data_IF_015238853027
#
_entry.id   IF_015238853027
#
_cell.length_a   1.000
_cell.length_b   1.000
_cell.length_c   1.000
_cell.angle_alpha   90.00
_cell.angle_beta   90.00
_cell.angle_gamma   90.00
#
_symmetry.space_group_name_H-M   'P 1'
#
loop_
_entity.id
_entity.type
_entity.pdbx_description
1 polymer ?
#
# COMPACT_ATOMS: atom_id res chain seq x y z
N UNK A 1 -18.86 0.96 -26.83
CA UNK A 1 -17.51 2.09 -27.43
C UNK A 1 -16.25 1.05 -27.81
N UNK A 2 -16.30 1.08 -28.49
CA UNK A 2 -14.73 -0.08 -28.34
C UNK A 2 -13.36 1.02 -28.05
N UNK A 3 -13.43 0.46 -26.69
CA UNK A 3 -12.45 1.35 -25.63
C UNK A 3 -11.19 0.90 -25.99
N UNK A 4 -10.36 0.34 -27.26
CA UNK A 4 -9.29 -0.26 -27.65
C UNK A 4 -8.61 1.51 -27.98
N UNK A 5 -6.90 1.52 -27.54
CA UNK A 5 -6.23 2.28 -27.94
C UNK A 5 -5.91 1.89 -29.65
N UNK A 6 -7.24 1.99 -30.23
CA UNK A 6 -6.96 1.92 -31.74
C UNK A 6 -6.23 0.95 -32.67
N UNK A 7 -4.58 1.57 -32.48
CA UNK A 7 -3.40 1.04 -33.63
C UNK A 7 -2.42 0.52 -32.34
N UNK A 8 -2.81 0.42 -31.48
CA UNK A 8 -2.09 -0.51 -30.32
C UNK A 8 -2.54 -1.98 -30.24
N UNK A 9 -2.36 -2.99 -30.48
CA UNK A 9 -2.59 -4.64 -30.13
C UNK A 9 -1.43 -5.29 -29.65
N UNK A 10 0.21 -4.81 -29.95
CA UNK A 10 0.92 -5.43 -28.66
C UNK A 10 1.71 -4.43 -27.28
N UNK A 11 1.29 -4.74 -26.00
CA UNK A 11 1.88 -4.20 -25.50
C UNK A 11 2.74 -4.56 -24.55
N UNK A 12 4.75 -4.34 -24.31
CA UNK A 12 5.51 -4.74 -24.11
C UNK A 12 5.68 -4.25 -22.77
N UNK A 13 5.60 -4.74 -21.24
CA UNK A 13 6.25 -4.33 -20.16
C UNK A 13 7.59 -4.75 -19.67
N UNK A 14 8.80 -3.76 -19.57
CA UNK A 14 9.84 -3.95 -19.22
C UNK A 14 9.51 -3.85 -17.23
N UNK A 15 10.12 -5.04 -16.64
CA UNK A 15 9.77 -5.02 -15.28
C UNK A 15 8.48 -5.33 -14.79
N UNK A 16 7.61 -6.46 -15.62
CA UNK A 16 6.66 -7.04 -16.15
C UNK A 16 5.83 -7.79 -14.15
N UNK A 17 6.87 -8.21 -13.52
CA UNK A 17 6.30 -9.01 -12.25
C UNK A 17 6.51 -8.11 -11.41
N UNK A 18 6.43 -6.92 -11.33
CA UNK A 18 6.60 -5.34 -10.45
C UNK A 18 5.00 -5.73 -9.81
N UNK A 19 4.40 -5.50 -8.58
CA UNK A 19 3.28 -5.70 -8.10
C UNK A 19 2.29 -4.51 -9.03
N UNK A 20 2.64 -3.21 -9.34
CA UNK A 20 1.45 -2.40 -9.57
C UNK A 20 1.87 -2.49 -11.75
N UNK A 21 2.94 -2.90 -11.71
CA UNK A 21 2.99 -3.50 -13.67
C UNK A 21 2.26 -4.25 -13.99
N UNK A 22 2.05 -5.71 -13.07
CA UNK A 22 1.25 -6.80 -13.06
C UNK A 22 -0.06 -6.13 -13.10
N UNK A 23 -0.53 -5.56 -12.83
CA UNK A 23 -2.15 -5.36 -12.07
C UNK A 23 -2.63 -4.66 -13.68
N UNK A 24 -1.56 -3.71 -14.04
CA UNK A 24 -2.27 -2.80 -15.00
C UNK A 24 -2.13 -3.93 -16.46
N UNK A 25 -0.88 -4.63 -16.54
CA UNK A 25 -0.69 -5.69 -17.48
C UNK A 25 -2.08 -6.83 -17.24
N UNK A 26 -2.34 -7.14 -16.45
CA UNK A 26 -3.35 -7.96 -16.30
C UNK A 26 -4.50 -7.23 -16.85
N UNK A 27 -4.94 -6.03 -16.53
CA UNK A 27 -6.07 -5.43 -16.86
C UNK A 27 -6.36 -5.14 -18.61
N UNK A 28 -5.37 -4.81 -18.90
CA UNK A 28 -5.09 -4.99 -20.37
C UNK A 28 -5.30 -6.22 -21.40
N UNK A 29 -4.87 -6.82 -20.58
CA UNK A 29 -5.04 -8.84 -20.88
C UNK A 29 -6.42 -9.24 -21.27
N UNK A 30 -7.22 -9.00 -20.07
CA UNK A 30 -9.00 -8.99 -20.15
C UNK A 30 -9.53 -7.78 -20.58
N UNK A 31 -8.51 -6.83 -21.59
CA UNK A 31 -9.24 -5.85 -22.46
C UNK A 31 -9.06 -6.51 -23.67
N UNK A 32 -8.11 -7.80 -23.92
CA UNK A 32 -8.00 -8.13 -24.89
C UNK A 32 -7.11 -7.72 -25.83
N UNK A 33 -5.83 -7.29 -25.27
CA UNK A 33 -4.48 -6.90 -25.97
C UNK A 33 -3.50 -7.89 -25.30
N UNK A 34 -2.83 -8.15 -26.91
CA UNK A 34 -1.69 -9.10 -26.75
C UNK A 34 -0.68 -8.37 -25.77
N UNK A 35 -0.35 -9.17 -24.70
CA UNK A 35 0.31 -8.43 -23.76
C UNK A 35 2.02 -9.67 -23.69
N UNK A 36 2.96 -9.04 -23.72
CA UNK A 36 4.01 -9.17 -23.14
C UNK A 36 5.08 -8.52 -22.84
N UNK A 37 5.87 -8.94 -21.67
CA UNK A 37 6.83 -8.49 -20.40
C UNK A 37 7.88 -9.15 -20.51
N UNK A 38 8.63 -8.88 -19.68
CA UNK A 38 10.15 -9.04 -19.46
C UNK A 38 10.57 -8.50 -17.94
N UNK A 39 11.33 -9.36 -17.19
CA UNK A 39 11.71 -9.63 -15.62
C UNK A 39 12.73 -10.34 -15.73
N UNK A 40 13.35 -9.99 -14.60
CA UNK A 40 14.73 -10.84 -14.26
C UNK A 40 14.82 -12.08 -13.40
N UNK A 41 13.55 -12.37 -13.06
CA UNK A 41 13.30 -13.32 -12.12
C UNK A 41 11.63 -13.71 -12.65
N UNK A 42 11.30 -15.16 -12.32
CA UNK A 42 10.13 -15.42 -12.11
C UNK A 42 9.39 -14.96 -10.23
N UNK A 43 8.57 -14.93 -10.66
CA UNK A 43 7.61 -14.59 -9.44
C UNK A 43 5.90 -14.58 -9.53
N UNK A 44 5.24 -14.97 -8.57
CA UNK A 44 4.05 -15.14 -8.59
C UNK A 44 3.13 -14.15 -9.32
N UNK A 45 3.29 -13.22 -9.73
CA UNK A 45 3.10 -11.68 -10.75
C UNK A 45 3.21 -12.39 -11.97
N UNK A 46 4.56 -12.72 -12.61
CA UNK A 46 4.85 -13.54 -13.78
C UNK A 46 4.48 -14.41 -14.00
N UNK A 47 4.00 -15.62 -13.19
CA UNK A 47 3.56 -16.94 -13.15
C UNK A 47 1.91 -16.69 -13.47
N UNK A 48 1.06 -16.17 -12.89
CA UNK A 48 -0.10 -15.50 -12.77
C UNK A 48 -0.41 -15.06 -14.35
N UNK A 49 0.58 -14.28 -15.02
CA UNK A 49 0.14 -13.49 -15.60
C UNK A 49 0.60 -14.16 -17.36
N UNK A 50 1.56 -15.31 -17.28
CA UNK A 50 1.59 -16.47 -17.94
C UNK A 50 0.17 -17.37 -17.94
N UNK A 51 -0.23 -17.63 -17.00
CA UNK A 51 -1.64 -18.68 -17.15
C UNK A 51 -2.92 -17.86 -17.62
N UNK A 52 -2.51 -16.16 -18.02
CA UNK A 52 -3.87 -15.54 -18.14
C UNK A 52 -3.55 -15.42 -19.48
N UNK A 53 -2.32 -15.74 -20.67
CA UNK A 53 -1.74 -15.81 -21.75
C UNK A 53 -1.01 -14.58 -22.16
N UNK A 54 -0.37 -14.03 -20.99
CA UNK A 54 0.94 -13.20 -21.53
C UNK A 54 2.36 -14.38 -22.06
N UNK A 55 3.00 -13.02 -22.86
CA UNK A 55 4.14 -13.77 -23.20
C UNK A 55 5.26 -13.47 -21.84
N UNK A 56 6.07 -14.23 -21.42
CA UNK A 56 7.16 -13.87 -20.31
C UNK A 56 8.33 -14.19 -20.60
N UNK A 57 9.06 -13.29 -20.97
CA UNK A 57 10.45 -13.30 -20.80
C UNK A 57 11.34 -13.40 -19.37
N UNK A 58 12.47 -14.18 -19.56
CA UNK A 58 13.35 -13.48 -17.97
C UNK A 58 14.94 -13.44 -18.90
N UNK A 59 15.00 -12.30 -18.16
CA UNK A 59 15.97 -11.65 -18.36
C UNK A 59 15.35 -10.00 -19.57
N UNK A 60 15.95 -9.00 -19.91
CA UNK A 60 15.58 -7.95 -20.25
C UNK A 60 16.69 -8.22 -21.83
N UNK A 61 16.11 -7.91 -23.00
CA UNK A 61 17.00 -8.02 -24.08
C UNK A 61 16.02 -7.55 -25.93
N UNK A 62 16.79 -6.76 -26.42
CA UNK A 62 15.86 -5.90 -27.56
C UNK A 62 15.31 -7.16 -28.34
N UNK A 63 15.50 -8.10 -28.21
CA UNK A 63 14.64 -9.46 -29.20
C UNK A 63 13.81 -9.53 -28.44
N UNK A 64 13.22 -9.47 -27.14
CA UNK A 64 12.28 -9.59 -26.63
C UNK A 64 10.83 -9.12 -27.00
N UNK A 65 11.22 -7.77 -27.96
CA UNK A 65 10.28 -6.70 -28.02
C UNK A 65 9.07 -7.04 -29.15
N UNK A 66 10.40 -7.74 -30.41
CA UNK A 66 9.29 -8.12 -31.41
C UNK A 66 8.74 -7.01 -32.13
N UNK A 67 7.16 -7.46 -32.23
CA UNK A 67 6.30 -6.38 -32.70
C UNK A 67 5.79 -5.63 -31.65
N UNK A 68 6.20 -5.15 -31.03
CA UNK A 68 5.43 -4.45 -29.93
C UNK A 68 4.83 -2.98 -30.42
N UNK A 69 3.75 -2.66 -30.09
CA UNK A 69 3.51 -1.02 -30.79
C UNK A 69 3.82 -0.07 -29.47
N UNK A 70 3.60 -0.35 -28.20
CA UNK A 70 4.25 0.38 -26.72
C UNK A 70 5.05 -0.31 -26.34
N UNK A 71 6.06 0.19 -25.59
CA UNK A 71 7.01 -0.47 -24.56
C UNK A 71 6.18 0.52 -22.96
N UNK A 72 6.21 -0.18 -21.58
CA UNK A 72 5.51 0.41 -21.42
C UNK A 72 6.83 -0.34 -19.76
N UNK A 73 7.12 1.05 -19.16
CA UNK A 73 8.10 0.84 -18.46
C UNK A 73 7.89 1.38 -16.61
N UNK A 74 8.99 0.96 -15.58
CA UNK A 74 8.61 1.50 -14.00
C UNK A 74 10.05 1.87 -13.76
N UNK A 75 9.38 3.10 -13.08
CA UNK A 75 10.44 4.27 -12.50
C UNK A 75 11.93 3.17 -12.25
N UNK A 76 11.63 1.76 -12.00
CA UNK A 76 12.80 1.09 -10.94
C UNK A 76 13.97 1.04 -12.45
N UNK A 77 13.63 1.05 -13.84
CA UNK A 77 13.79 0.33 -14.66
C UNK A 77 15.25 1.53 -15.06
N UNK A 78 16.53 0.84 -15.46
CA UNK A 78 17.75 1.63 -15.72
C UNK A 78 17.76 1.79 -17.15
N UNK A 79 17.76 3.41 -17.57
CA UNK A 79 17.80 3.61 -18.94
C UNK A 79 18.63 3.11 -19.79
N UNK A 80 20.00 2.24 -19.33
CA UNK A 80 20.97 1.20 -20.03
C UNK A 80 19.96 0.36 -20.18
N UNK A 81 18.72 0.10 -20.06
CA UNK A 81 18.13 -1.88 -20.14
C UNK A 81 17.78 -1.62 -21.78
N UNK A 82 18.38 -3.41 -22.44
CA UNK A 82 18.68 -2.98 -23.31
C UNK A 82 17.14 -3.14 -23.82
N UNK A 83 16.10 -3.58 -23.71
CA UNK A 83 14.56 -3.67 -24.20
C UNK A 83 14.06 -2.14 -24.48
N UNK A 84 14.52 -1.54 -23.25
CA UNK A 84 14.38 0.17 -23.38
C UNK A 84 14.87 0.77 -24.67
N UNK A 85 16.25 0.36 -24.63
CA UNK A 85 17.30 1.34 -25.22
C UNK A 85 16.78 0.79 -26.81
N UNK A 86 16.13 -0.39 -27.00
CA UNK A 86 15.89 -0.89 -28.56
C UNK A 86 14.68 -0.50 -29.13
N UNK A 87 13.62 0.11 -28.19
CA UNK A 87 12.22 0.59 -28.43
C UNK A 87 12.94 2.17 -28.58
N UNK A 88 13.83 2.80 -28.02
CA UNK A 88 13.95 4.10 -28.31
C UNK A 88 14.46 4.07 -29.93
N UNK A 89 15.39 3.35 -29.79
CA UNK A 89 16.18 3.07 -31.03
C UNK A 89 15.43 3.15 -32.22
N UNK A 90 14.12 1.95 -32.50
CA UNK A 90 13.45 1.53 -33.06
C UNK A 90 11.91 2.73 -32.97
N UNK A 91 12.38 3.71 -32.52
CA UNK A 91 10.64 4.90 -32.40
C UNK A 91 9.45 4.06 -31.91
N UNK A 92 9.64 2.89 -31.03
CA UNK A 92 8.48 2.26 -30.61
C UNK A 92 8.32 3.21 -29.69
N UNK A 93 7.15 3.81 -29.15
CA UNK A 93 6.54 4.65 -27.98
C UNK A 93 7.03 3.73 -26.46
N UNK A 94 7.63 5.00 -25.57
CA UNK A 94 7.84 4.47 -24.36
C UNK A 94 7.14 4.99 -23.17
N UNK A 95 6.35 4.34 -22.86
CA UNK A 95 5.31 5.01 -21.47
C UNK A 95 5.47 4.75 -20.27
N UNK A 96 5.56 5.49 -19.40
CA UNK A 96 5.38 5.10 -17.60
C UNK A 96 4.34 4.29 -17.56
N UNK A 97 4.47 3.08 -16.59
CA UNK A 97 3.31 3.13 -16.31
C UNK A 97 2.12 3.79 -15.46
N UNK A 98 2.11 4.59 -14.94
CA UNK A 98 1.45 5.66 -14.51
C UNK A 98 1.05 6.02 -15.86
N UNK A 99 1.48 6.38 -16.84
CA UNK A 99 1.02 6.90 -17.49
C UNK A 99 0.06 6.01 -18.64
N UNK A 100 0.14 4.83 -18.50
CA UNK A 100 -1.18 3.48 -19.07
C UNK A 100 -1.80 3.35 -18.51
N UNK A 101 -1.41 3.55 -16.82
CA UNK A 101 -2.86 3.69 -16.16
C UNK A 101 -3.44 4.48 -16.18
N UNK A 102 -3.23 5.94 -16.60
CA UNK A 102 -3.71 7.02 -16.97
C UNK A 102 -4.78 6.97 -18.14
N UNK A 103 -4.08 6.27 -18.86
CA UNK A 103 -4.98 6.00 -20.11
C UNK A 103 -5.79 5.03 -20.10
N UNK A 104 -5.88 3.94 -19.22
CA UNK A 104 -6.93 2.89 -18.78
C UNK A 104 -8.19 3.81 -18.22
N UNK A 105 -7.61 4.63 -17.16
CA UNK A 105 -8.17 5.87 -16.46
C UNK A 105 -9.54 6.82 -17.13
N UNK A 106 -9.29 7.16 -18.32
CA UNK A 106 -9.88 7.84 -19.14
C UNK A 106 -11.48 7.19 -19.98
N UNK A 107 -11.48 5.49 -19.78
CA UNK A 107 -12.22 5.19 -20.05
C UNK A 107 -13.31 4.62 -19.35
N UNK A 108 -13.18 5.23 -18.08
CA UNK A 108 -14.13 4.80 -17.06
C UNK A 108 -13.66 6.13 -16.11
N UNK A 109 -15.14 5.78 -15.35
CA UNK A 109 -15.49 6.69 -14.35
C UNK A 109 -14.42 6.51 -13.02
N UNK A 110 -12.96 7.14 -13.35
CA UNK A 110 -11.98 6.86 -12.32
C UNK A 110 -12.14 7.68 -10.74
N UNK A 111 -11.81 6.33 -10.33
CA UNK A 111 -11.14 7.03 -8.61
C UNK A 111 -9.75 6.95 -8.38
N UNK A 112 -9.11 7.40 -7.82
CA UNK A 112 -7.81 7.84 -7.58
C UNK A 112 -7.56 7.97 -6.04
N UNK A 113 -7.19 7.48 -5.46
CA UNK A 113 -6.48 7.42 -4.07
C UNK A 113 -4.92 7.47 -3.73
N UNK A 114 -4.63 8.55 -3.19
CA UNK A 114 -3.12 9.56 -2.85
C UNK A 114 -3.40 9.47 -1.97
N UNK A 115 -2.10 10.35 -0.78
CA UNK A 115 -1.64 10.16 0.19
C UNK A 115 -0.51 9.47 0.75
N UNK A 116 0.26 9.99 1.62
CA UNK A 116 1.44 9.08 1.89
C UNK A 116 1.37 7.68 2.59
N UNK A 117 0.24 7.55 3.65
CA UNK A 117 0.05 6.52 4.46
C UNK A 117 -1.21 6.27 3.65
N UNK A 118 -1.84 4.53 3.68
CA UNK A 118 -3.31 4.48 3.41
C UNK A 118 -3.83 4.07 2.16
N UNK A 119 -3.09 4.51 1.19
CA UNK A 119 -3.69 4.07 -0.07
C UNK A 119 -4.31 2.67 -0.21
N UNK A 120 -3.30 1.80 -0.42
CA UNK A 120 -3.83 0.47 -0.40
C UNK A 120 -5.07 -0.01 0.09
N UNK A 121 -5.29 0.32 2.03
CA UNK A 121 -6.60 -0.11 2.51
C UNK A 121 -7.38 0.57 1.75
N UNK A 122 -7.45 1.97 1.51
CA UNK A 122 -8.67 2.79 1.28
C UNK A 122 -8.86 2.33 -0.25
N UNK A 123 -8.05 2.25 -1.10
CA UNK A 123 -8.58 1.67 -2.09
C UNK A 123 -8.80 0.52 -2.37
N UNK A 124 -8.57 -0.79 -1.49
CA UNK A 124 -9.12 -1.99 -1.25
C UNK A 124 -10.75 -1.88 -0.76
N UNK A 125 -10.82 -0.99 0.07
CA UNK A 125 -12.07 -0.66 0.91
C UNK A 125 -13.12 0.10 -0.28
N UNK A 126 -13.09 0.74 -1.16
CA UNK A 126 -13.80 1.31 -1.71
C UNK A 126 -14.13 0.65 -3.30
N UNK A 127 -12.93 -0.24 -3.27
CA UNK A 127 -13.25 -1.39 -4.34
C UNK A 127 -14.41 -2.77 -3.94
N UNK A 128 -14.03 -3.39 -2.57
CA UNK A 128 -15.19 -3.71 -1.91
C UNK A 128 -16.47 -3.32 -1.90
N UNK A 129 -16.69 -2.18 -1.67
CA UNK A 129 -17.60 -1.58 -1.20
C UNK A 129 -18.59 -1.67 -2.58
N UNK A 130 -17.90 -0.99 -3.58
CA UNK A 130 -18.82 -0.40 -4.63
C UNK A 130 -18.97 -2.25 -5.74
N UNK A 131 -17.99 -3.23 -5.77
CA UNK A 131 -18.26 -4.57 -5.77
C UNK A 131 -19.48 -5.20 -4.98
N UNK A 132 -19.55 -5.00 -3.29
CA UNK A 132 -21.19 -5.21 -2.88
C UNK A 132 -21.99 -4.64 -3.34
N UNK A 133 -21.74 -3.36 -3.61
CA UNK A 133 -23.47 -2.52 -3.87
C UNK A 133 -23.38 -2.80 -5.45
N UNK A 134 -22.69 -3.90 -6.12
CA UNK A 134 -23.59 -4.78 -7.88
C UNK A 134 -22.84 -3.68 -8.47
N UNK A 135 -21.44 -2.90 -8.28
CA UNK A 135 -21.06 -1.76 -9.80
C UNK A 135 -20.11 -2.21 -9.67
N UNK A 136 -19.30 -3.82 -10.00
CA UNK A 136 -18.44 -4.65 -10.13
C UNK A 136 -17.21 -3.40 -10.68
N UNK A 137 -16.34 -2.50 -10.24
CA UNK A 137 -14.80 -2.49 -10.16
C UNK A 137 -14.10 -2.77 -10.86
N UNK A 138 -13.26 -2.55 -12.13
CA UNK A 138 -11.62 -2.27 -12.45
C UNK A 138 -11.31 -2.26 -11.12
N UNK A 139 -10.23 -2.79 -10.48
CA UNK A 139 -9.14 -2.03 -9.76
C UNK A 139 -8.11 -2.92 -9.89
N UNK A 140 -6.99 -1.30 -9.65
CA UNK A 140 -5.76 -1.86 -9.27
C UNK A 140 -4.93 -1.32 -7.70
N UNK A 141 -4.44 -2.20 -7.43
CA UNK A 141 -3.95 -2.04 -6.04
C UNK A 141 -2.58 -2.42 -5.86
N UNK A 142 -1.67 -1.84 -4.93
CA UNK A 142 -0.59 -2.09 -4.75
C UNK A 142 -0.01 -3.32 -3.81
N UNK A 143 -1.11 -3.85 -3.34
CA UNK A 143 -1.40 -5.08 -2.01
C UNK A 143 -2.13 -6.12 -2.57
N UNK A 144 -2.37 -7.20 -2.51
CA UNK A 144 -3.06 -8.36 -2.84
C UNK A 144 -4.67 -8.53 -1.88
N UNK A 145 -5.66 -7.91 -2.34
CA UNK A 145 -6.84 -8.10 -2.04
C UNK A 145 -7.29 -9.26 -1.62
N UNK A 146 -7.64 -9.83 -0.42
CA UNK A 146 -7.73 -11.09 0.42
C UNK A 146 -9.12 -11.93 -0.82
N UNK A 147 -9.71 -10.81 -0.50
CA UNK A 147 -11.00 -11.34 -1.28
C UNK A 147 -11.44 -11.68 -2.89
N UNK A 148 -10.18 -11.14 -3.49
CA UNK A 148 -9.82 -11.19 -4.76
C UNK A 148 -9.31 -12.34 -5.33
N UNK A 149 -8.21 -12.31 -4.35
CA UNK A 149 -6.93 -13.48 -4.28
C UNK A 149 -5.95 -12.29 -5.18
N UNK A 150 -5.92 -11.03 -5.54
CA UNK A 150 -5.28 -9.89 -6.75
C UNK A 150 -5.00 -9.44 -5.93
N UNK A 151 -3.97 -8.61 -7.01
CA UNK A 151 -4.07 -6.89 -7.01
C UNK A 151 -4.60 -6.40 -7.98
N UNK A 152 -5.24 -7.27 -8.90
CA UNK A 152 -5.85 -5.58 -10.07
C UNK A 152 -6.89 -6.87 -10.13
N UNK A 153 -8.59 -5.93 -10.84
CA UNK A 153 -9.38 -7.32 -11.66
C UNK A 153 -10.12 -6.04 -12.70
N UNK A 154 -10.40 -6.54 -13.56
CA UNK A 154 -11.16 -6.03 -14.61
C UNK A 154 -12.33 -6.35 -14.10
N UNK A 155 -13.40 -5.70 -13.94
CA UNK A 155 -15.22 -5.73 -13.64
C UNK A 155 -14.98 -5.15 -14.80
N UNK A 156 -16.84 -5.77 -15.24
CA UNK A 156 -17.70 -5.26 -16.36
C UNK A 156 -18.33 -3.74 -16.02
N UNK A 157 -18.72 -3.48 -14.41
CA UNK A 157 -18.62 -1.86 -14.65
C UNK A 157 -18.00 -1.08 -15.07
N UNK A 158 -18.60 0.07 -14.81
CA UNK A 158 -18.21 1.32 -15.71
C UNK A 158 -16.79 2.29 -14.58
N UNK A 159 -16.18 1.79 -13.99
CA UNK A 159 -15.81 2.41 -12.30
C UNK A 159 -14.31 1.25 -12.32
N UNK A 160 -13.22 2.29 -11.78
CA UNK A 160 -12.20 2.14 -12.35
C UNK A 160 -11.38 2.63 -10.95
N UNK A 161 -11.08 1.63 -9.88
CA UNK A 161 -10.37 2.57 -8.82
C UNK A 161 -8.84 1.50 -8.72
N UNK A 162 -8.20 3.15 -8.50
CA UNK A 162 -6.49 3.10 -8.41
C UNK A 162 -5.73 3.49 -7.46
N UNK A 163 -4.87 2.86 -6.98
CA UNK A 163 -3.59 3.81 -6.37
C UNK A 163 -2.84 4.91 -6.65
N UNK A 164 -2.96 5.82 -6.66
CA UNK A 164 -2.14 7.13 -7.43
C UNK A 164 -0.99 7.02 -6.32
N UNK A 165 0.23 6.98 -6.87
CA UNK A 165 1.82 6.80 -6.00
C UNK A 165 2.62 8.17 -6.20
N UNK A 166 2.55 8.77 -5.14
CA UNK A 166 3.56 10.38 -5.13
C UNK A 166 4.61 10.18 -5.06
N UNK A 167 5.33 9.17 -4.86
CA UNK A 167 6.98 8.85 -4.79
C UNK A 167 7.77 8.92 -5.53
N UNK A 168 7.18 8.79 -7.21
CA UNK A 168 7.83 8.97 -8.18
C UNK A 168 6.96 10.22 -8.85
N UNK A 169 6.02 10.77 -8.00
CA UNK A 169 5.06 11.85 -8.97
C UNK A 169 4.42 11.08 -9.99
N UNK A 170 4.00 10.40 -10.32
CA UNK A 170 3.74 9.49 -11.40
C UNK A 170 2.04 9.82 -11.45
N UNK A 171 1.59 10.04 -10.16
CA UNK A 171 0.05 10.26 -9.56
C UNK A 171 -0.05 11.60 -10.75
N UNK A 172 0.87 12.36 -10.99
CA UNK A 172 -0.06 13.77 -11.61
C UNK A 172 0.03 13.23 -13.41
N UNK A 173 -0.26 11.92 -13.63
CA UNK A 173 -0.45 11.26 -14.97
C UNK A 173 -1.74 11.00 -14.92
N UNK A 174 -2.33 10.86 -13.64
CA UNK A 174 -3.60 10.41 -13.39
C UNK A 174 -4.90 11.55 -13.59
N UNK A 175 -5.86 11.06 -14.43
CA UNK A 175 -6.76 12.43 -14.43
C UNK A 175 -8.08 11.45 -13.74
N UNK A 176 -8.59 11.63 -12.97
CA UNK A 176 -9.28 10.88 -12.44
C UNK A 176 -10.76 11.73 -12.01
N UNK A 177 -12.23 11.07 -11.71
CA UNK A 177 -13.17 11.62 -11.77
C UNK A 177 -13.53 12.04 -10.35
N UNK A 178 -13.23 11.09 -9.32
CA UNK A 178 -13.11 11.33 -8.25
C UNK A 178 -11.58 11.05 -7.12
N UNK A 179 -10.94 12.04 -6.49
CA UNK A 179 -9.61 12.13 -6.09
C UNK A 179 -9.77 12.28 -4.34
N UNK A 180 -9.45 10.95 -3.78
CA UNK A 180 -9.10 11.02 -2.27
C UNK A 180 -7.83 11.38 -1.96
N UNK A 181 -7.66 11.75 -0.64
CA UNK A 181 -6.07 12.15 -0.38
C UNK A 181 -6.16 11.92 1.25
N UNK A 182 -5.05 10.76 1.58
CA UNK A 182 -5.74 10.08 3.03
C UNK A 182 -4.89 11.35 4.09
N UNK A 183 -3.52 11.32 3.97
CA UNK A 183 -2.66 12.36 4.45
C UNK A 183 -1.40 12.69 3.64
N UNK A 184 -1.05 13.48 4.19
CA UNK A 184 0.41 13.92 3.46
C UNK A 184 1.60 14.24 4.79
N UNK A 185 2.85 13.45 4.42
CA UNK A 185 3.86 13.02 5.48
C UNK A 185 4.95 13.36 4.27
N UNK A 186 6.18 13.59 5.41
CA UNK A 186 7.47 13.65 5.23
C UNK A 186 8.41 12.82 4.60
N UNK A 187 7.56 12.00 3.43
CA UNK A 187 8.58 10.78 3.22
C UNK A 187 8.35 11.02 1.56
N UNK A 188 9.46 10.48 1.08
CA UNK A 188 9.64 10.41 -0.25
C UNK A 188 10.15 11.68 -0.89
N UNK A 189 10.66 12.72 -0.25
CA UNK A 189 11.12 14.05 -0.35
C UNK A 189 11.88 13.81 -1.74
N UNK A 190 12.86 13.17 -1.53
CA UNK A 190 13.97 12.90 -2.81
C UNK A 190 13.47 13.47 -4.16
N UNK A 191 12.29 12.83 -4.60
CA UNK A 191 11.72 13.27 -5.78
C UNK A 191 11.03 14.54 -5.88
N UNK A 192 10.73 15.36 -4.86
CA UNK A 192 10.68 16.92 -4.72
C UNK A 192 11.66 17.46 -4.09
N UNK A 193 12.83 17.25 -4.46
CA UNK A 193 13.99 18.15 -4.26
C UNK A 193 14.30 18.55 -2.73
N UNK A 194 14.14 17.46 -1.74
CA UNK A 194 14.03 17.67 -0.37
C UNK A 194 13.08 19.09 0.21
N UNK A 195 12.52 18.99 -0.92
CA UNK A 195 11.42 20.15 -0.16
C UNK A 195 9.82 19.37 -0.11
N UNK A 196 9.16 19.72 1.27
CA UNK A 196 7.76 19.56 1.79
C UNK A 196 6.93 20.20 0.83
N UNK A 197 7.31 21.48 0.73
CA UNK A 197 5.98 22.29 0.26
C UNK A 197 6.40 22.00 -1.20
N UNK A 198 6.84 21.38 -2.18
CA UNK A 198 7.06 20.91 -3.13
C UNK A 198 6.02 19.73 -3.56
N UNK A 199 6.06 19.18 -2.51
CA UNK A 199 5.38 17.86 -2.36
C UNK A 199 3.70 18.20 -2.05
N UNK A 200 3.25 19.38 -1.12
CA UNK A 200 1.98 19.90 -0.81
C UNK A 200 1.74 20.12 -2.15
N UNK A 201 2.35 21.42 -2.83
CA UNK A 201 1.77 21.80 -4.27
C UNK A 201 1.52 20.76 -5.38
N UNK A 202 2.68 19.17 -5.37
CA UNK A 202 2.14 18.79 -5.90
C UNK A 202 1.00 17.56 -5.50
N UNK A 203 0.32 17.62 -4.69
CA UNK A 203 -0.84 17.24 -4.35
C UNK A 203 -2.21 18.26 -4.51
N UNK A 204 -1.55 19.34 -4.78
CA UNK A 204 -3.06 20.54 -5.10
C UNK A 204 -3.06 20.46 -6.48
N UNK A 205 -2.03 20.57 -7.50
CA UNK A 205 -1.61 19.96 -8.81
C UNK A 205 -2.44 18.73 -8.90
N UNK A 206 -2.35 17.57 -8.42
CA UNK A 206 -3.33 16.32 -8.68
C UNK A 206 -4.36 16.87 -8.42
N UNK A 207 -4.44 17.40 -7.53
CA UNK A 207 -6.52 17.64 -7.46
C UNK A 207 -6.84 18.20 -8.60
N UNK A 208 -5.92 19.50 -9.56
CA UNK A 208 -6.32 20.31 -10.45
C UNK A 208 -6.48 19.50 -11.92
N UNK A 209 -5.99 18.24 -11.33
CA UNK A 209 -6.77 17.20 -13.03
C UNK A 209 -7.83 16.72 -12.51
N UNK A 210 -8.36 17.19 -11.56
CA UNK A 210 -9.96 16.50 -11.95
C UNK A 210 -10.55 17.52 -12.32
N UNK A 211 -11.77 17.10 -13.29
CA UNK A 211 -12.59 17.87 -13.93
C UNK A 211 -13.26 18.98 -13.35
N UNK A 212 -14.23 19.74 -13.79
CA UNK A 212 -14.46 21.27 -12.88
C UNK A 212 -15.81 20.54 -11.71
N UNK A 213 -16.08 19.66 -12.25
CA UNK A 213 -17.17 18.70 -11.78
C UNK A 213 -16.56 17.40 -11.11
N UNK A 214 -15.68 17.55 -10.77
CA UNK A 214 -14.88 15.91 -10.26
C UNK A 214 -15.27 16.19 -8.78
N UNK A 215 -14.51 15.33 -8.04
CA UNK A 215 -14.92 15.28 -6.38
C UNK A 215 -13.54 15.30 -5.82
N UNK A 216 -13.28 15.69 -4.83
CA UNK A 216 -11.87 16.09 -3.87
C UNK A 216 -12.69 15.18 -2.49
N UNK A 217 -12.01 14.01 -2.59
CA UNK A 217 -12.54 13.67 -1.07
C UNK A 217 -11.11 13.40 0.35
N UNK A 218 -11.17 14.84 1.33
CA UNK A 218 -10.19 14.98 1.48
C UNK A 218 -10.21 14.78 3.71
N UNK A 219 -9.08 14.31 3.52
CA UNK A 219 -9.43 13.90 5.37
C UNK A 219 -8.95 15.13 5.87
N UNK A 220 -9.78 15.91 6.91
CA UNK A 220 -9.52 17.17 7.69
C UNK A 220 -8.71 16.62 8.69
N UNK A 221 -8.64 15.64 8.94
CA UNK A 221 -7.89 15.07 10.29
C UNK A 221 -6.64 15.38 10.14
N UNK A 222 -5.75 15.30 9.12
CA UNK A 222 -4.63 15.22 8.78
C UNK A 222 -4.06 16.98 8.63
N UNK A 223 -3.03 17.18 9.06
CA UNK A 223 -2.93 18.91 9.31
C UNK A 223 -2.50 19.44 7.53
N UNK A 224 -1.45 18.82 7.11
CA UNK A 224 -0.95 19.09 6.02
C UNK A 224 -2.14 19.55 4.63
N UNK A 225 -3.11 18.37 4.85
CA UNK A 225 -4.15 18.09 3.95
C UNK A 225 -5.07 19.32 4.29
N UNK A 226 -5.25 19.48 5.47
CA UNK A 226 -6.32 20.83 5.69
C UNK A 226 -5.70 22.25 5.59
N UNK A 227 -4.95 22.21 5.49
CA UNK A 227 -3.66 23.15 4.91
C UNK A 227 -3.74 23.60 3.35
N UNK A 228 -4.37 22.81 2.84
CA UNK A 228 -4.13 22.83 1.02
C UNK A 228 -5.39 22.85 0.81
N UNK A 229 -6.64 22.83 1.32
CA UNK A 229 -8.09 22.81 1.44
C UNK A 229 -8.40 24.25 0.55
N UNK A 230 -7.96 25.25 0.79
CA UNK A 230 -8.23 26.27 0.86
C UNK A 230 -7.37 26.98 -0.97
N UNK A 231 -6.51 25.80 -1.07
CA UNK A 231 -6.07 25.73 -2.99
C UNK A 231 -6.34 24.87 -3.83
N UNK A 232 -7.50 24.04 -3.29
CA UNK A 232 -7.90 23.14 -4.11
C UNK A 232 -9.78 23.46 -4.64
N UNK A 233 -9.93 24.00 -6.24
CA UNK A 233 -10.25 24.71 -7.18
C UNK A 233 -11.21 23.97 -7.52
N UNK A 234 -11.98 23.02 -6.45
CA UNK A 234 -12.81 21.71 -7.18
C UNK A 234 -14.02 21.30 -5.59
N UNK A 235 -14.92 20.71 -6.56
CA UNK A 235 -15.75 20.52 -5.00
C UNK A 235 -14.80 19.39 -4.26
N UNK A 236 -15.50 19.67 -2.94
CA UNK A 236 -14.53 18.65 -1.92
C UNK A 236 -15.46 18.08 -0.84
N UNK A 237 -15.29 17.43 -0.60
CA UNK A 237 -16.51 16.27 0.53
C UNK A 237 -14.87 16.30 1.58
N UNK A 238 -15.18 16.41 2.86
CA UNK A 238 -14.15 16.34 3.94
C UNK A 238 -14.76 15.29 4.66
N UNK A 239 -13.37 14.32 5.24
CA UNK A 239 -13.90 13.21 6.18
C UNK A 239 -12.79 13.73 7.25
N UNK A 240 -13.41 13.02 8.54
CA UNK A 240 -12.70 12.96 9.88
C UNK A 240 -13.43 12.38 11.10
N UNK A 241 -12.24 12.86 12.23
CA UNK A 241 -13.27 12.50 13.42
C UNK A 241 -13.98 14.16 14.43
N UNK A 242 -13.12 15.02 13.47
CA UNK A 242 -13.57 16.69 13.33
C UNK A 242 -15.08 16.48 13.54
N UNK A 243 -15.26 17.96 14.16
CA UNK A 243 -16.85 18.06 14.01
C UNK A 243 -17.14 19.02 12.89
N UNK A 244 -15.89 19.43 12.02
CA UNK A 244 -16.31 20.23 10.70
C UNK A 244 -16.63 19.22 9.20
N UNK A 245 -16.15 17.97 9.53
CA UNK A 245 -16.25 17.12 8.67
C UNK A 245 -17.52 16.62 8.12
N UNK A 246 -17.74 16.75 6.47
CA UNK A 246 -18.92 16.01 5.99
C UNK A 246 -18.99 14.77 6.17
N UNK A 247 -18.34 13.59 6.11
CA UNK A 247 -18.25 12.20 6.95
C UNK A 247 -17.77 12.41 7.97
N UNK A 248 -17.95 12.12 8.77
CA UNK A 248 -17.46 12.20 10.30
C UNK A 248 -18.18 10.84 11.43
N UNK A 249 -16.44 10.48 12.08
CA UNK A 249 -16.59 9.09 12.78
C UNK A 249 -17.45 9.51 14.27
N UNK A 250 -18.28 8.81 14.94
CA UNK A 250 -18.69 9.36 16.45
C UNK A 250 -18.65 7.95 16.86
N UNK A 251 -18.58 7.80 17.96
CA UNK A 251 -19.01 6.00 18.85
C UNK A 251 -17.56 5.14 18.65
N UNK A 252 -16.61 5.69 18.48
CA UNK A 252 -15.78 4.53 17.95
C UNK A 252 -15.30 3.58 18.84
N UNK A 253 -15.43 2.15 18.86
CA UNK A 253 -15.01 1.43 19.89
C UNK A 253 -14.43 0.47 19.61
N UNK A 254 -13.12 0.11 19.46
CA UNK A 254 -12.33 -1.32 19.56
C UNK A 254 -13.06 -2.21 20.22
N UNK A 255 -12.97 -3.72 19.18
CA UNK A 255 -13.35 -4.92 19.82
C UNK A 255 -12.41 -5.96 18.91
N UNK A 256 -11.06 -6.00 19.51
CA UNK A 256 -10.52 -7.24 19.07
C UNK A 256 -9.96 -6.62 18.01
N UNK A 257 -10.07 -7.35 16.86
CA UNK A 257 -9.73 -6.73 15.53
C UNK A 257 -10.42 -6.13 15.27
N UNK A 258 -11.94 -5.53 15.45
CA UNK A 258 -12.74 -5.06 14.69
C UNK A 258 -13.03 -3.63 15.38
N UNK A 259 -13.39 -3.00 14.73
CA UNK A 259 -14.02 -1.43 15.22
C UNK A 259 -15.44 -1.16 14.92
N UNK A 260 -16.46 -0.80 15.77
CA UNK A 260 -17.32 -0.31 15.88
C UNK A 260 -17.18 1.28 15.73
N UNK A 261 -18.08 2.37 14.80
CA UNK A 261 -18.44 3.29 14.62
C UNK A 261 -19.51 3.46 13.98
N UNK A 262 -20.10 4.92 14.17
CA UNK A 262 -20.96 5.47 13.65
C UNK A 262 -20.72 6.49 12.66
N UNK A 263 -20.59 6.87 11.38
CA UNK A 263 -20.76 7.35 10.69
C UNK A 263 -21.81 8.77 10.35
N UNK A 264 -21.46 9.82 10.73
CA UNK A 264 -22.27 11.34 10.36
C UNK A 264 -21.87 11.59 9.22
N UNK A 265 -22.94 11.76 8.02
CA UNK A 265 -23.12 12.25 6.52
C UNK A 265 -23.98 13.71 6.29
N UNK A 266 -23.86 14.65 6.01
CA UNK A 266 -24.26 15.46 5.78
C UNK A 266 -25.63 15.23 5.14
N UNK A 267 -26.79 15.43 5.62
CA UNK A 267 -28.43 15.37 4.99
C UNK A 267 -28.82 13.83 5.29
N UNK A 268 -28.13 12.69 5.63
CA UNK A 268 -28.28 11.85 5.57
C UNK A 268 -28.37 11.15 6.99
N UNK A 269 -29.03 9.66 7.43
CA UNK A 269 -29.45 9.40 8.64
C UNK A 269 -27.83 9.35 8.78
N UNK A 270 -27.89 9.08 10.44
CA UNK A 270 -26.18 8.29 11.10
C UNK A 270 -26.43 6.97 10.05
N UNK A 271 -24.67 6.34 9.47
CA UNK A 271 -24.84 5.18 9.57
C UNK A 271 -23.84 4.09 10.65
N UNK A 272 -24.62 3.10 11.53
CA UNK A 272 -23.70 2.27 12.19
C UNK A 272 -22.63 1.12 10.96
N UNK A 273 -21.66 1.29 11.66
CA UNK A 273 -20.49 0.67 10.85
C UNK A 273 -19.71 -0.24 12.04
N UNK A 274 -19.18 -1.63 11.19
CA UNK A 274 -18.31 -2.43 11.53
C UNK A 274 -17.38 -2.72 10.83
N UNK A 275 -15.48 -2.38 10.70
CA UNK A 275 -14.90 -2.66 9.86
C UNK A 275 -13.86 -3.98 10.48
N UNK A 276 -13.45 -4.95 10.12
CA UNK A 276 -12.40 -5.99 10.47
C UNK A 276 -11.24 -5.69 10.53
N UNK A 277 -10.57 -4.58 10.76
CA UNK A 277 -9.24 -3.64 10.61
C UNK A 277 -9.52 -3.10 12.29
N UNK A 278 -8.38 -3.15 13.00
CA UNK A 278 -8.05 -1.86 14.39
C UNK A 278 -7.47 -0.51 13.85
N UNK A 279 -7.70 0.12 14.83
CA UNK A 279 -7.14 1.42 14.51
C UNK A 279 -7.63 2.25 14.20
N UNK A 280 -7.25 3.90 14.86
CA UNK A 280 -8.17 4.98 14.45
C UNK A 280 -7.37 5.24 12.31
N UNK A 281 -6.53 5.07 12.28
CA UNK A 281 -6.21 4.68 11.09
C UNK A 281 -7.18 4.16 10.09
N UNK A 282 -7.93 3.31 9.94
CA UNK A 282 -8.75 2.31 9.62
C UNK A 282 -10.14 2.72 9.46
N UNK A 283 -9.87 3.49 10.65
CA UNK A 283 -11.70 3.81 10.66
C UNK A 283 -11.27 5.04 9.41
N UNK A 284 -10.70 5.95 9.35
CA UNK A 284 -10.19 7.42 8.65
C UNK A 284 -10.64 6.46 6.93
N UNK A 285 -9.60 5.39 6.93
CA UNK A 285 -9.26 4.71 5.74
C UNK A 285 -10.94 4.20 5.12
N UNK A 286 -12.05 3.61 6.03
CA UNK A 286 -13.21 3.65 5.73
C UNK A 286 -13.71 4.60 5.48
N UNK A 287 -13.92 5.71 6.29
CA UNK A 287 -14.98 7.13 6.11
C UNK A 287 -14.56 7.60 5.05
N UNK A 288 -13.54 7.48 4.31
CA UNK A 288 -12.88 7.92 2.81
C UNK A 288 -13.82 7.19 1.89
N UNK A 289 -13.41 5.99 2.04
CA UNK A 289 -14.34 4.41 1.39
C UNK A 289 -15.64 5.16 1.33
N UNK A 290 -16.38 5.21 2.77
CA UNK A 290 -18.21 5.93 2.61
C UNK A 290 -18.22 6.71 1.77
N UNK A 291 -17.55 8.04 1.83
CA UNK A 291 -17.63 9.11 1.42
C UNK A 291 -18.04 8.96 -0.14
N UNK A 292 -16.77 8.19 -0.71
CA UNK A 292 -16.73 7.92 -2.21
C UNK A 292 -17.83 6.99 -2.46
N UNK A 293 -18.85 6.03 -1.65
CA UNK A 293 -19.93 5.41 -2.00
C UNK A 293 -21.34 6.05 -1.90
N UNK A 294 -21.34 7.04 -1.23
CA UNK A 294 -22.51 7.31 -0.43
C UNK A 294 -21.97 8.97 -2.23
N UNK A 295 -21.32 9.29 -2.45
CA UNK A 295 -21.27 10.04 -3.78
C UNK A 295 -21.44 9.32 -4.92
N UNK A 296 -21.46 8.01 -5.28
CA UNK A 296 -21.87 7.16 -5.90
C UNK A 296 -23.16 6.11 -6.15
N UNK A 297 -23.99 6.43 -4.76
CA UNK A 297 -24.83 6.11 -4.17
C UNK A 297 -25.42 4.76 -4.21
N UNK A 298 -24.18 4.13 -3.53
CA UNK A 298 -24.34 3.03 -3.06
C UNK A 298 -25.42 2.99 -1.72
N UNK A 299 -25.87 1.88 -2.07
CA UNK A 299 -27.09 1.66 -0.88
C UNK A 299 -26.29 1.32 0.65
N UNK A 300 -26.19 2.08 1.76
CA UNK A 300 -26.30 1.68 3.21
C UNK A 300 -25.93 -0.12 3.56
N UNK A 301 -26.91 -0.28 3.34
CA UNK A 301 -26.95 -1.80 3.38
C UNK A 301 -25.74 -2.79 2.87
N UNK A 302 -24.96 -2.51 1.85
CA UNK A 302 -23.79 -2.51 0.90
C UNK A 302 -22.65 -1.98 1.86
N UNK A 303 -22.51 -0.80 1.87
CA UNK A 303 -21.50 -0.89 2.34
C UNK A 303 -21.50 -1.28 3.98
N UNK A 304 -22.19 -0.94 5.20
CA UNK A 304 -22.09 -2.00 6.16
C UNK A 304 -21.46 -3.46 5.92
N UNK A 305 -22.17 -3.73 4.93
CA UNK A 305 -21.78 -5.95 4.62
C UNK A 305 -20.51 -5.79 4.39
N UNK A 306 -20.30 -4.82 3.23
CA UNK A 306 -18.75 -4.37 2.86
C UNK A 306 -17.85 -4.67 3.52
N UNK A 307 -17.92 -3.60 4.41
CA UNK A 307 -17.20 -3.38 5.81
C UNK A 307 -16.84 -4.36 6.60
N UNK A 308 -18.16 -4.79 7.32
CA UNK A 308 -18.21 -5.94 8.18
C UNK A 308 -17.48 -7.30 7.79
N UNK A 309 -17.44 -7.39 6.10
CA UNK A 309 -17.27 -8.69 5.24
C UNK A 309 -15.74 -8.81 5.11
N UNK A 310 -14.99 -7.48 5.64
CA UNK A 310 -13.70 -7.52 4.85
C UNK A 310 -12.61 -8.12 5.17
N UNK A 311 -11.87 -8.73 4.43
CA UNK A 311 -11.14 -9.60 4.61
C UNK A 311 -9.23 -9.22 5.12
N UNK A 312 -9.25 -8.11 4.79
CA UNK A 312 -8.10 -7.40 4.78
C UNK A 312 -7.32 -7.59 3.44
N UNK A 313 -5.92 -6.80 3.49
CA UNK A 313 -5.22 -6.61 2.98
C UNK A 313 -3.84 -8.05 2.63
N UNK A 314 -2.98 -8.29 2.13
CA UNK A 314 -1.66 -8.92 2.55
C UNK A 314 -0.67 -7.89 3.33
N UNK A 315 -0.21 -8.58 4.43
CA UNK A 315 1.11 -7.27 5.26
C UNK A 315 0.39 -6.26 5.35
N UNK A 316 -0.84 -6.44 5.70
CA UNK A 316 -1.34 -5.35 6.66
C UNK A 316 -2.15 -5.76 7.70
N UNK A 317 -1.56 -5.63 9.01
CA UNK A 317 -1.75 -6.56 9.97
C UNK A 317 -2.45 -7.81 9.78
N UNK A 318 -1.83 -8.36 8.95
CA UNK A 318 -1.75 -9.55 8.69
C UNK A 318 -1.74 -11.18 9.39
N UNK A 319 -2.44 -11.43 10.45
CA UNK A 319 -2.24 -12.89 11.01
C UNK A 319 -1.98 -13.83 10.58
N UNK A 320 -1.00 -14.42 10.81
CA UNK A 320 0.16 -15.61 10.44
C UNK A 320 -0.31 -16.95 10.40
N UNK A 321 -0.78 -16.95 12.06
CA UNK A 321 -1.83 -17.74 12.90
C UNK A 321 -0.34 -18.16 14.29
N UNK A 322 -0.79 -19.05 14.92
CA UNK A 322 -0.22 -19.43 15.94
C UNK A 322 0.63 -20.18 15.95
N UNK A 323 1.77 -19.76 16.49
CA UNK A 323 2.79 -21.09 16.97
C UNK A 323 3.07 -21.65 18.04
N UNK A 324 3.15 -23.09 18.37
CA UNK A 324 3.49 -23.79 19.84
C UNK A 324 4.57 -24.29 19.55
N UNK A 325 5.50 -23.82 20.92
CA UNK A 325 6.76 -24.94 21.24
C UNK A 325 6.73 -25.24 22.64
N UNK A 326 7.84 -26.08 23.29
CA UNK A 326 7.48 -26.74 24.36
C UNK A 326 7.34 -25.63 26.12
N UNK A 327 7.36 -24.11 24.92
CA UNK A 327 7.63 -23.34 26.28
C UNK A 327 6.42 -22.26 26.35
N UNK A 328 5.22 -22.75 25.36
CA UNK A 328 4.12 -21.96 25.09
C UNK A 328 3.88 -21.92 23.81
N UNK A 329 2.61 -21.05 23.66
CA UNK A 329 2.38 -20.29 22.26
C UNK A 329 2.57 -18.55 21.94
N UNK A 330 2.89 -18.08 20.53
CA UNK A 330 2.76 -17.31 20.49
C UNK A 330 1.74 -17.41 18.85
N UNK A 331 1.32 -15.28 19.14
CA UNK A 331 0.38 -15.49 17.81
C UNK A 331 1.42 -14.30 16.80
N UNK A 332 1.74 -14.80 15.52
CA UNK A 332 2.69 -14.22 14.45
C UNK A 332 1.39 -13.34 13.67
N UNK A 333 1.98 -12.06 13.71
CA UNK A 333 1.66 -10.84 12.71
C UNK A 333 2.55 -10.31 11.91
N UNK A 334 1.71 -9.98 10.74
CA UNK A 334 2.95 -9.20 9.47
C UNK A 334 2.09 -8.12 8.79
N UNK A 335 2.92 -7.18 8.95
CA UNK A 335 2.99 -5.69 8.60
C UNK A 335 3.90 -5.10 7.46
N UNK A 336 2.95 -4.32 6.72
CA UNK A 336 4.32 -4.03 5.59
C UNK A 336 4.76 -2.67 5.76
N UNK A 337 4.29 -1.70 7.16
CA UNK A 337 4.80 -0.62 7.49
C UNK A 337 6.14 -0.27 7.79
N UNK A 338 6.51 0.83 7.11
CA UNK A 338 8.07 1.02 7.42
C UNK A 338 8.34 2.34 7.34
N UNK A 339 7.50 3.36 7.79
CA UNK A 339 7.95 4.24 8.01
C UNK A 339 7.31 4.84 9.44
N UNK A 340 7.95 5.69 10.37
CA UNK A 340 7.86 5.90 11.93
C UNK A 340 6.05 6.26 12.15
N UNK A 341 5.43 6.57 11.53
CA UNK A 341 4.30 7.03 11.22
C UNK A 341 3.08 5.86 11.27
N UNK A 342 3.56 5.02 9.94
CA UNK A 342 2.55 3.31 10.28
C UNK A 342 3.57 2.79 11.45
N UNK A 343 4.43 2.59 11.67
CA UNK A 343 4.93 2.26 12.70
C UNK A 343 3.99 2.22 14.21
N UNK A 344 4.60 3.62 14.12
CA UNK A 344 3.50 3.62 15.75
C UNK A 344 1.80 3.85 15.45
N UNK A 345 1.16 3.61 14.42
CA UNK A 345 -0.17 3.36 14.03
C UNK A 345 -0.43 1.90 14.41
N UNK A 346 0.09 1.03 14.33
CA UNK A 346 0.49 -0.57 13.89
C UNK A 346 0.46 -1.12 14.88
N UNK A 347 1.44 -0.43 15.82
CA UNK A 347 1.73 -0.92 17.72
C UNK A 347 0.26 -0.23 18.22
N UNK A 348 0.06 0.79 18.24
CA UNK A 348 -1.00 1.42 18.44
C UNK A 348 -2.40 0.37 18.68
N UNK A 349 -2.34 -0.09 17.11
CA UNK A 349 -3.81 -1.23 16.92
C UNK A 349 -3.48 -2.57 17.28
N UNK A 350 -1.95 -2.78 17.22
CA UNK A 350 -1.69 -4.38 17.96
C UNK A 350 -1.95 -3.96 19.19
N UNK A 351 -1.61 -3.20 20.08
CA UNK A 351 -2.15 -2.54 21.28
C UNK A 351 -3.53 -2.86 21.84
N UNK A 352 -4.56 -2.05 20.98
CA UNK A 352 -5.81 -2.59 20.63
C UNK A 352 -6.56 -3.47 20.89
N UNK A 353 -5.73 -4.32 19.76
CA UNK A 353 -6.36 -5.65 19.30
C UNK A 353 -6.03 -6.91 20.53
N UNK A 354 -4.65 -6.45 21.29
CA UNK A 354 -4.47 -7.81 22.17
C UNK A 354 -3.44 -7.00 23.53
N UNK A 355 -4.42 -6.47 24.08
CA UNK A 355 -4.64 -5.43 25.14
C UNK A 355 -3.15 -6.27 25.98
N UNK A 356 -3.09 -7.69 26.85
CA UNK A 356 -3.13 -8.19 27.52
C UNK A 356 -2.03 -9.20 27.21
N UNK A 357 -1.34 -8.88 25.89
CA UNK A 357 -0.34 -9.54 25.36
C UNK A 357 1.36 -8.92 25.04
N UNK A 358 2.07 -9.44 25.86
CA UNK A 358 2.94 -9.01 25.41
C UNK A 358 3.90 -8.34 23.94
N UNK A 359 4.25 -7.26 23.66
CA UNK A 359 4.45 -7.13 21.90
C UNK A 359 6.01 -7.20 21.90
N UNK A 360 6.00 -8.53 21.05
CA UNK A 360 7.38 -8.29 20.64
C UNK A 360 7.19 -8.06 18.93
N UNK A 361 8.47 -6.94 18.95
CA UNK A 361 8.18 -6.38 17.72
C UNK A 361 9.90 -6.64 16.69
N UNK A 362 9.91 -7.48 15.64
CA UNK A 362 10.89 -7.24 14.39
C UNK A 362 10.82 -6.80 13.51
N UNK A 363 12.05 -5.53 13.74
CA UNK A 363 11.54 -4.54 12.58
C UNK A 363 12.60 -4.42 11.59
N UNK A 364 12.23 -4.26 10.02
CA UNK A 364 13.17 -4.43 8.84
C UNK A 364 13.25 -2.64 8.65
N UNK A 365 14.69 -2.06 8.59
CA UNK A 365 14.52 -0.93 8.20
C UNK A 365 14.67 -0.81 6.70
N UNK A 366 13.98 0.30 6.40
CA UNK A 366 13.91 0.01 4.58
C UNK A 366 14.05 1.23 4.26
N UNK A 367 15.41 1.18 2.99
CA UNK A 367 15.83 2.49 2.90
C UNK A 367 17.19 3.38 3.45
N UNK A 368 17.98 3.11 3.26
CA UNK A 368 19.60 4.27 4.12
C UNK A 368 18.61 5.46 4.33
N UNK A 369 18.47 6.19 3.01
CA UNK A 369 18.05 7.32 2.94
C UNK A 369 16.92 8.12 4.21
N UNK A 370 15.49 6.72 4.28
CA UNK A 370 14.95 7.19 5.22
C UNK A 370 15.49 6.77 6.62
N UNK A 371 16.20 5.61 6.78
CA UNK A 371 17.03 5.81 7.81
C UNK A 371 17.20 6.49 8.80
N UNK A 372 18.26 7.52 7.99
CA UNK A 372 19.42 8.61 8.26
C UNK A 372 18.24 9.34 8.83
N UNK A 373 17.19 9.95 7.63
CA UNK A 373 16.70 11.18 7.80
C UNK A 373 15.46 11.49 9.12
N UNK A 374 14.56 9.81 9.31
CA UNK A 374 13.82 9.75 10.45
C UNK A 374 14.35 9.27 11.71
N UNK A 375 15.97 9.35 11.61
CA UNK A 375 16.47 8.44 12.54
C UNK A 375 15.60 8.61 14.10
N UNK A 376 15.59 9.76 14.44
CA UNK A 376 14.81 9.85 16.11
C UNK A 376 13.38 9.69 16.08
N UNK A 377 12.77 9.97 14.73
CA UNK A 377 11.51 9.24 14.64
C UNK A 377 11.12 8.11 14.63
N UNK A 378 12.18 7.14 14.11
CA UNK A 378 11.83 5.63 14.74
C UNK A 378 12.61 5.01 15.63
N UNK A 379 12.74 5.72 16.21
CA UNK A 379 13.81 5.79 17.65
C UNK A 379 12.75 6.00 18.65
N UNK A 380 11.66 7.01 19.17
CA UNK A 380 10.31 6.95 19.19
C UNK A 380 9.35 5.92 19.16
N UNK A 381 9.18 5.58 17.77
CA UNK A 381 7.45 5.04 17.36
C UNK A 381 8.14 3.68 18.07
N UNK A 382 9.27 3.02 17.48
CA UNK A 382 9.89 1.32 17.97
C UNK A 382 10.07 1.45 19.64
N UNK A 383 9.89 2.62 20.60
CA UNK A 383 10.43 2.22 22.00
C UNK A 383 8.64 1.90 22.74
N UNK A 384 7.89 1.89 21.85
CA UNK A 384 6.50 2.05 22.29
C UNK A 384 6.28 0.16 22.18
N UNK A 385 7.27 -0.56 21.76
CA UNK A 385 7.03 -2.58 22.12
C UNK A 385 7.56 -2.59 23.59
N UNK A 386 7.60 -4.12 23.45
CA UNK A 386 7.74 -4.67 24.91
C UNK A 386 9.08 -5.12 24.72
N UNK A 387 9.50 -6.08 23.30
CA UNK A 387 10.79 -6.74 23.02
C UNK A 387 10.82 -6.09 21.88
N UNK A 388 12.39 -5.72 21.41
CA UNK A 388 12.37 -5.07 19.91
C UNK A 388 13.37 -5.72 19.20
N UNK A 389 13.40 -6.33 18.39
CA UNK A 389 14.87 -7.16 17.19
C UNK A 389 14.80 -5.86 16.03
N UNK A 390 15.93 -5.37 15.48
CA UNK A 390 16.10 -4.90 14.65
C UNK A 390 16.71 -5.57 13.90
N UNK A 391 16.88 -5.77 12.43
CA UNK A 391 17.36 -6.21 10.90
C UNK A 391 18.55 -5.11 10.69
N UNK A 392 19.51 -5.72 9.63
CA UNK A 392 20.00 -4.79 8.60
C UNK A 392 19.09 -4.00 8.00
N UNK A 393 19.21 -2.68 7.73
CA UNK A 393 18.57 -1.91 6.33
C UNK A 393 18.55 -3.06 4.77
N UNK A 394 17.04 -3.12 4.56
CA UNK A 394 16.33 -3.41 3.41
C UNK A 394 17.07 -2.43 2.44
N UNK A 395 17.96 -2.40 1.56
CA UNK A 395 19.23 -1.11 0.67
C UNK A 395 17.91 -0.74 -0.05
N UNK A 396 17.10 -1.48 -0.68
CA UNK A 396 16.14 -1.09 -1.87
C UNK A 396 16.81 -0.57 -3.25
N UNK A 397 17.96 -1.27 -3.76
CA UNK A 397 19.30 -0.13 -4.69
C UNK A 397 19.84 0.85 -4.43
N UNK A 398 19.57 1.28 -3.13
CA UNK A 398 20.51 2.54 -2.93
C UNK A 398 21.64 1.77 -2.00
N UNK A 399 23.03 2.60 -1.74
CA UNK A 399 24.37 2.37 -1.57
C UNK A 399 24.11 3.14 0.03
N UNK A 400 24.91 1.65 1.06
CA UNK A 400 25.05 2.40 2.56
C UNK A 400 25.48 3.52 2.80
N UNK A 401 24.77 4.51 3.74
CA UNK A 401 25.21 5.63 4.40
C UNK A 401 25.49 5.13 5.70
N UNK A 402 26.93 5.47 6.14
CA UNK A 402 27.74 5.65 7.28
C UNK A 402 26.59 6.31 8.20
N UNK A 403 26.26 5.61 9.08
CA UNK A 403 25.20 6.14 10.30
C UNK A 403 23.76 5.72 10.40
N UNK A 404 23.42 5.22 8.75
CA UNK A 404 22.11 5.20 8.93
C UNK A 404 21.84 3.31 8.87
N UNK A 405 22.22 2.56 9.56
CA UNK A 405 21.98 1.43 9.79
C UNK A 405 21.33 0.57 10.56
N UNK A 406 21.07 -0.67 10.73
CA UNK A 406 20.04 -1.28 12.00
C UNK A 406 20.41 -0.92 13.27
N UNK A 407 21.92 -1.09 13.60
CA UNK A 407 23.03 -0.57 14.72
C UNK A 407 22.73 0.89 15.02
N UNK A 408 22.49 2.28 13.84
CA UNK A 408 21.68 3.12 14.21
C UNK A 408 20.67 3.33 14.92
N UNK A 409 19.41 2.73 14.66
CA UNK A 409 18.32 2.73 15.32
C UNK A 409 18.57 2.01 16.91
N UNK A 410 19.30 0.75 16.94
CA UNK A 410 19.69 0.50 17.96
C UNK A 410 19.98 1.33 18.95
N UNK A 411 20.84 2.01 18.81
CA UNK A 411 21.31 3.14 19.17
C UNK A 411 20.22 4.28 19.86
N UNK A 412 19.21 4.82 18.55
CA UNK A 412 18.48 5.68 18.55
C UNK A 412 17.46 5.40 19.56
N UNK A 413 16.90 4.20 19.79
CA UNK A 413 15.90 3.60 20.62
C UNK A 413 16.22 3.49 21.93
N UNK A 414 17.97 2.76 22.46
CA UNK A 414 18.90 2.60 23.61
C UNK A 414 18.62 4.44 23.91
N UNK A 415 19.01 5.28 23.34
CA UNK A 415 19.00 6.59 24.39
C UNK A 415 17.96 7.05 25.13
N UNK A 416 16.86 6.40 24.71
CA UNK A 416 15.20 6.55 25.28
C UNK A 416 15.00 5.82 26.49
N UNK A 417 15.38 5.17 26.50
CA UNK A 417 15.71 4.09 27.97
C UNK A 417 14.73 3.10 28.27
N UNK A 418 13.86 3.33 27.25
CA UNK A 418 12.48 2.18 27.40
C UNK A 418 12.37 1.25 26.98
N UNK A 419 13.13 0.40 25.96
CA UNK A 419 13.58 -1.06 25.97
C UNK A 419 14.90 -1.33 25.12
N UNK A 420 15.56 -2.08 25.39
CA UNK A 420 16.69 -2.49 24.62
C UNK A 420 16.29 -3.22 23.31
N UNK A 421 17.27 -2.42 22.58
CA UNK A 421 16.95 -3.25 20.94
C UNK A 421 17.92 -4.61 20.76
N UNK A 422 17.68 -5.52 20.85
CA UNK A 422 18.21 -7.05 20.14
C UNK A 422 18.66 -6.46 18.12
N UNK A 423 19.75 -6.45 18.63
CA UNK A 423 20.26 -6.09 17.10
C UNK A 423 20.74 -7.83 16.07
N UNK A 424 19.98 -7.68 14.81
CA UNK A 424 20.18 -9.28 14.19
C UNK A 424 20.67 -8.80 12.72
N UNK A 425 21.75 -9.07 12.61
CA UNK A 425 22.37 -8.98 11.20
C UNK A 425 21.60 -9.08 9.99
N UNK A 426 20.97 -10.72 9.96
CA UNK A 426 20.70 -11.10 9.06
C UNK A 426 18.93 -11.78 9.15
N UNK A 427 18.32 -11.08 7.98
CA UNK A 427 16.72 -11.91 8.28
C UNK A 427 16.56 -12.95 8.51
N UNK A 428 17.19 -13.68 7.80
CA UNK A 428 17.17 -15.12 8.20
C UNK A 428 17.95 -15.89 9.33
N UNK A 429 18.19 -14.62 10.31
CA UNK A 429 18.66 -15.43 11.88
C UNK A 429 17.43 -15.20 12.73
N UNK A 430 16.59 -14.39 12.14
CA UNK A 430 15.36 -14.13 12.99
C UNK A 430 14.69 -14.80 13.53
N UNK A 431 14.22 -16.44 13.32
CA UNK A 431 13.97 -17.94 14.20
C UNK A 431 14.50 -17.57 15.53
N UNK A 432 16.27 -17.67 15.07
CA UNK A 432 17.04 -18.04 16.06
C UNK A 432 17.00 -17.06 17.87
N UNK A 433 17.10 -15.81 16.75
CA UNK A 433 16.88 -14.77 18.07
C UNK A 433 15.74 -14.43 18.23
N UNK A 434 14.65 -15.00 18.14
CA UNK A 434 13.16 -15.03 18.52
C UNK A 434 13.34 -16.02 19.62
N UNK A 435 13.35 -17.39 19.57
CA UNK A 435 13.58 -18.46 20.49
C UNK A 435 14.14 -17.88 21.59
N UNK A 436 15.13 -16.68 21.91
CA UNK A 436 16.07 -16.48 23.03
C UNK A 436 14.63 -15.63 23.70
N UNK A 437 14.01 -14.95 23.30
CA UNK A 437 13.17 -14.17 23.79
C UNK A 437 11.77 -13.76 23.92
N UNK A 438 11.16 -14.93 23.21
CA UNK A 438 9.88 -15.47 23.74
C UNK A 438 9.46 -15.73 25.29
N UNK A 439 7.96 -15.97 24.94
CA UNK A 439 7.26 -16.47 25.88
C UNK A 439 5.87 -16.26 25.85
N UNK A 440 5.28 -17.27 26.77
CA UNK A 440 3.76 -17.88 26.08
C UNK A 440 2.95 -16.45 26.31
N UNK A 441 2.02 -16.83 25.26
CA UNK A 441 1.16 -15.57 25.22
C UNK A 441 1.65 -14.47 24.37
N UNK A 442 2.87 -14.14 23.61
CA UNK A 442 3.13 -12.84 23.03
C UNK A 442 2.74 -13.44 21.49
N UNK A 443 2.46 -11.74 21.34
CA UNK A 443 2.15 -11.28 19.65
C UNK A 443 3.30 -10.89 19.33
N UNK A 444 3.65 -11.75 18.17
CA UNK A 444 5.11 -11.50 17.19
C UNK A 444 5.18 -10.62 15.89
N UNK A 445 5.19 -9.08 16.24
CA UNK A 445 4.86 -8.47 14.98
C UNK A 445 6.03 -8.56 14.40
N UNK A 446 5.92 -8.85 12.65
CA UNK A 446 6.94 -8.90 11.77
C UNK A 446 6.69 -7.20 11.08
N UNK A 447 7.58 -6.15 10.84
CA UNK A 447 7.42 -5.35 10.46
C UNK A 447 8.36 -4.56 9.50
N UNK A 448 8.03 -4.41 8.32
CA UNK A 448 8.99 -3.71 7.29
C UNK A 448 8.76 -4.05 5.31
N UNK A 449 9.42 -3.31 4.38
CA UNK A 449 8.80 -2.94 3.33
C UNK A 449 9.75 -4.13 2.58
N UNK A 450 10.81 -4.55 3.09
CA UNK A 450 11.37 -5.43 2.90
C UNK A 450 11.43 -6.59 2.60
N UNK A 451 12.54 -8.06 2.62
CA UNK A 451 11.87 -9.61 2.82
C UNK A 451 11.98 -10.01 4.00
N UNK A 452 11.10 -9.43 5.10
CA UNK A 452 11.23 -9.42 6.39
C UNK A 452 9.68 -10.32 6.55
N UNK A 453 8.57 -9.36 5.32
CA UNK A 453 7.67 -10.48 5.28
C UNK A 453 7.91 -11.61 4.29
N UNK A 454 8.24 -12.28 3.44
CA UNK A 454 8.85 -13.49 3.19
C UNK A 454 9.41 -14.21 4.48
N UNK A 455 10.34 -13.61 5.36
CA UNK A 455 10.46 -14.27 6.63
C UNK A 455 9.64 -14.71 7.18
N UNK A 456 8.84 -13.96 7.46
CA UNK A 456 7.71 -14.13 8.41
C UNK A 456 6.86 -14.98 7.88
N UNK A 457 6.29 -15.81 6.65
CA UNK A 457 5.69 -16.85 6.34
C UNK A 457 6.51 -18.07 6.79
N UNK A 458 7.89 -17.85 6.79
CA UNK A 458 9.05 -19.57 7.23
C UNK A 458 8.64 -19.17 8.56
N UNK A 459 8.35 -18.67 9.15
CA UNK A 459 9.10 -17.91 11.17
C UNK A 459 7.80 -19.16 11.40
N UNK A 460 6.80 -19.57 10.96
CA UNK A 460 5.88 -20.39 11.38
C UNK A 460 6.62 -21.73 11.61
N UNK A 461 7.15 -22.21 10.35
CA UNK A 461 7.80 -23.79 10.62
C UNK A 461 9.01 -23.80 10.85
N UNK A 462 9.84 -22.62 10.98
CA UNK A 462 11.40 -22.79 11.46
C UNK A 462 11.17 -22.31 13.14
N UNK A 463 10.10 -21.99 14.14
CA UNK A 463 9.78 -21.53 15.25
C UNK A 463 9.07 -22.97 16.04
N UNK A 464 8.74 -23.77 15.35
CA UNK A 464 7.72 -24.97 15.59
C UNK A 464 8.77 -25.94 15.40
N UNK A 465 9.71 -26.26 14.26
CA UNK A 465 10.24 -27.40 14.17
C UNK A 465 11.35 -27.00 15.25
N UNK A 466 11.23 -26.71 16.31
CA UNK A 466 12.32 -26.77 17.20
C UNK A 466 13.00 -27.87 18.08
N UNK A 467 13.45 -29.00 16.82
CA UNK A 467 14.57 -29.93 17.20
C UNK A 467 15.76 -29.49 16.31
N UNK A 468 16.69 -29.78 17.58
CA UNK A 468 18.09 -29.28 17.29
C UNK A 468 19.09 -29.31 16.20
N UNK A 469 19.51 -28.30 15.57
CA UNK A 469 20.28 -28.46 14.62
C UNK A 469 21.57 -28.65 15.33
#
# INVERSE_FOLDING_TARGET
>A
MNDRMRRIHIIHFVGIGGSGMGGVAEVLLNLGYEVQGSDLKSNPVTERLARLGAKIFLGHAAENLGNADVVVVSSAVARANPALAAALAGRIPVVPRAEMLGELMRFRYSIAVAGTHGKTTTTSLVASILAEGGLDPTFVIGGRLKSADSNARLGAGRYLVAEADESDASFMHLQPMIAVVTNIDNDHLGTHQGDFVRLKASFVDFLHNLPFYGLAVLCSDDEEVSGILAAVARPIVTYGFGAGADVRAVDVRPAGLKTHFSALRVGLPPLELTINLPGRHNVLNSLAAVAVATELGVADAAIQRALANFQGIERRLQQLGEIRWSGGSALIVDDYGHHPTEVAATLESVRQAWPDRRLVLAFQPHRFTRTRDLLDDFGRALSECDVLLVTEVYAAGETPIAGADGRAICRAVRTRGLVEPVFVERVDDLAEALRGVLRDGDVVLTMGAGNIGAAAQDLRARLASGEAA
#
